data_IF_147004516694
#
_entry.id   IF_147004516694
#
_cell.length_a   1.000
_cell.length_b   1.000
_cell.length_c   1.000
_cell.angle_alpha   90.00
_cell.angle_beta   90.00
_cell.angle_gamma   90.00
#
_symmetry.space_group_name_H-M   'P 1'
#
loop_
_entity.id
_entity.type
_entity.pdbx_description
1 polymer ?
#
# COMPACT_ATOMS: atom_id res chain seq x y z
N UNK A 1 13.46 8.20 -6.68
CA UNK A 1 12.24 7.97 -6.70
C UNK A 1 11.87 6.47 -5.55
N UNK A 2 11.13 7.09 -4.76
CA UNK A 2 10.66 6.21 -3.46
C UNK A 2 9.60 5.33 -3.88
N UNK A 3 9.65 4.23 -3.14
CA UNK A 3 8.39 3.32 -3.25
C UNK A 3 8.66 2.52 -1.73
N UNK A 4 7.33 2.00 -1.47
CA UNK A 4 7.03 1.54 -0.66
C UNK A 4 6.18 0.14 -0.84
N UNK A 5 6.66 -0.81 -0.50
CA UNK A 5 6.00 -2.04 -0.32
C UNK A 5 4.81 -1.98 1.21
N UNK A 6 3.44 -1.77 0.72
CA UNK A 6 2.45 -2.28 2.06
C UNK A 6 1.60 -2.89 1.76
N UNK A 7 1.18 -3.22 2.71
CA UNK A 7 0.33 -4.64 2.59
C UNK A 7 -1.77 -4.10 3.14
N UNK A 8 -2.04 -4.83 2.31
CA UNK A 8 -4.15 -4.61 2.45
C UNK A 8 -3.95 -5.46 3.95
N UNK A 9 -4.37 -4.67 5.34
CA UNK A 9 -5.22 -5.73 6.29
C UNK A 9 -6.47 -6.05 6.13
N UNK A 10 -6.77 -5.63 4.94
CA UNK A 10 -8.52 -6.52 5.02
C UNK A 10 -8.35 -7.53 3.23
N UNK A 11 -7.56 -7.55 2.79
CA UNK A 11 -7.42 -8.67 1.34
C UNK A 11 -6.10 -9.13 1.71
N UNK A 12 -5.08 -8.82 2.93
CA UNK A 12 -3.66 -9.30 2.78
C UNK A 12 -3.34 -9.47 1.96
N UNK A 13 -3.28 -8.60 0.84
CA UNK A 13 -1.85 -8.61 -0.52
C UNK A 13 -1.43 -7.54 -0.39
N UNK A 14 0.10 -7.68 -0.52
CA UNK A 14 1.10 -6.87 -0.65
C UNK A 14 1.37 -6.60 -1.75
N UNK A 15 1.38 -4.83 -1.84
CA UNK A 15 1.72 -4.02 -3.42
C UNK A 15 2.71 -3.02 -3.22
N UNK A 16 3.33 -2.55 -4.26
CA UNK A 16 4.37 -1.11 -4.37
C UNK A 16 3.35 -0.20 -4.62
N UNK A 17 3.45 0.84 -4.07
CA UNK A 17 3.56 2.43 -4.14
C UNK A 17 4.18 3.27 -4.11
N UNK A 18 3.99 4.22 -4.74
CA UNK A 18 4.95 5.77 -4.66
C UNK A 18 4.37 6.51 -3.38
N UNK A 19 5.35 6.74 -2.70
CA UNK A 19 5.42 7.30 -1.50
C UNK A 19 4.93 8.72 -1.28
N UNK A 20 4.55 9.46 -2.72
CA UNK A 20 4.39 10.62 -3.16
C UNK A 20 2.70 10.38 -3.67
N UNK A 21 2.65 8.72 -3.97
CA UNK A 21 0.83 8.96 -4.32
C UNK A 21 0.27 7.90 -3.86
N UNK A 22 0.49 7.72 -2.93
CA UNK A 22 -0.36 6.48 -2.37
C UNK A 22 -1.83 6.47 -2.14
N UNK A 23 -2.20 5.21 -2.71
CA UNK A 23 -3.73 5.45 -2.41
C UNK A 23 -4.42 5.18 -1.34
N UNK A 24 -5.69 5.96 -1.27
CA UNK A 24 -6.67 6.55 -0.06
C UNK A 24 -7.22 5.09 -0.15
N UNK A 25 -7.48 3.88 -0.74
CA UNK A 25 -8.30 2.91 -0.50
C UNK A 25 -6.98 1.03 -1.34
N UNK A 26 -7.79 0.31 -0.81
CA UNK A 26 -7.07 -0.65 -1.46
C UNK A 26 -7.64 -0.61 -3.27
N UNK A 27 -6.21 -1.03 -4.38
CA UNK A 27 -7.07 -1.18 -5.42
C UNK A 27 -7.56 -2.46 -5.99
N UNK A 28 -6.98 -3.58 -4.71
CA UNK A 28 -7.71 -5.20 -5.14
C UNK A 28 -9.49 -4.76 -4.61
N UNK A 29 -9.38 -4.52 -2.82
CA UNK A 29 -10.68 -4.74 -2.94
C UNK A 29 -11.43 -3.72 -2.16
N UNK A 30 -11.05 -2.16 -2.75
CA UNK A 30 -11.76 -0.96 -2.66
C UNK A 30 -11.97 -0.31 -1.25
N UNK A 31 -10.81 -0.90 -0.26
CA UNK A 31 -11.40 -1.09 0.95
C UNK A 31 -10.98 0.35 1.59
N UNK A 32 -11.51 1.16 1.97
CA UNK A 32 -10.81 2.12 2.73
C UNK A 32 -10.06 2.13 3.99
N UNK A 33 -9.18 2.44 4.28
CA UNK A 33 -8.62 2.16 5.45
C UNK A 33 -6.84 2.76 5.44
N UNK A 34 -5.70 1.90 6.60
CA UNK A 34 -4.93 2.18 6.54
C UNK A 34 -4.21 0.67 5.99
N UNK A 35 -2.90 1.31 5.28
CA UNK A 35 -2.01 0.20 4.61
C UNK A 35 -0.76 0.13 5.91
N UNK A 36 -0.14 -0.97 5.57
CA UNK A 36 1.03 -1.38 6.55
C UNK A 36 1.95 -1.15 5.80
N UNK A 37 3.62 -0.75 6.11
CA UNK A 37 4.28 -0.63 5.35
C UNK A 37 5.45 -1.89 5.85
N UNK A 38 5.78 -2.47 5.29
CA UNK A 38 6.20 -3.61 5.54
C UNK A 38 7.44 -3.77 4.99
N UNK A 39 8.20 -2.92 3.81
CA UNK A 39 8.94 -2.67 3.05
C UNK A 39 8.81 -1.78 2.42
N UNK A 40 10.61 -0.60 2.55
CA UNK A 40 11.10 0.50 1.94
C UNK A 40 11.79 0.16 0.78
N UNK A 41 11.42 0.36 0.10
CA UNK A 41 12.58 0.63 -1.30
C UNK A 41 12.99 1.72 -1.93
N UNK A 42 13.95 1.83 -1.53
CA UNK A 42 14.22 3.59 -1.82
C UNK A 42 15.05 3.76 -3.01
#
# INVERSE_FOLDING_TARGET
>A
MSKWVVLCLECGEEFKVDVEAVPERCPHCKHEGTFEVVDADD
#
